data_IF_811608510988
#
_entry.id   IF_811608510988
#
_cell.length_a   1.000
_cell.length_b   1.000
_cell.length_c   1.000
_cell.angle_alpha   90.00
_cell.angle_beta   90.00
_cell.angle_gamma   90.00
#
_symmetry.space_group_name_H-M   'P 1'
#
loop_
_entity.id
_entity.type
_entity.pdbx_description
1 polymer ?
#
# COMPACT_ATOMS: atom_id res chain seq x y z
N UNK A 1 0.08 15.22 -13.56
CA UNK A 1 0.17 16.26 -12.62
C UNK A 1 1.29 17.03 -12.10
N UNK A 2 1.76 18.06 -11.76
CA UNK A 2 2.93 18.69 -11.92
C UNK A 2 3.25 19.01 -10.70
N UNK A 3 3.89 18.12 -9.35
CA UNK A 3 5.03 18.62 -8.21
C UNK A 3 5.73 19.04 -8.63
N UNK A 4 6.13 20.98 -8.40
CA UNK A 4 7.08 21.13 -8.61
C UNK A 4 7.75 22.16 -7.22
N UNK A 5 7.22 22.16 -6.47
CA UNK A 5 7.61 22.52 -4.73
C UNK A 5 7.53 21.40 -3.89
N UNK A 6 8.75 21.77 -2.54
CA UNK A 6 8.88 21.25 -1.58
C UNK A 6 7.18 20.94 -0.87
N UNK A 7 6.35 22.21 -0.72
CA UNK A 7 5.31 22.39 -0.12
C UNK A 7 4.18 21.57 -0.85
N UNK A 8 4.03 21.49 -2.52
CA UNK A 8 3.11 20.66 -2.84
C UNK A 8 3.31 19.08 -2.55
N UNK A 9 4.71 18.57 -2.79
CA UNK A 9 4.75 17.37 -2.40
C UNK A 9 4.70 17.14 -1.01
N UNK A 10 4.88 17.99 -0.12
CA UNK A 10 4.59 17.68 1.50
C UNK A 10 3.02 18.09 1.40
N UNK A 11 2.01 18.52 0.79
CA UNK A 11 0.67 18.83 0.71
C UNK A 11 0.14 17.49 0.35
N UNK A 12 1.02 17.09 -0.50
CA UNK A 12 0.31 15.49 -1.21
C UNK A 12 0.19 14.51 -1.30
N UNK A 13 1.38 14.33 0.31
CA UNK A 13 2.09 13.11 1.02
C UNK A 13 0.97 13.00 2.38
N UNK A 14 0.17 14.72 2.41
CA UNK A 14 -0.80 14.78 3.70
C UNK A 14 -1.83 14.29 3.01
N UNK A 15 -2.28 13.91 1.94
CA UNK A 15 -3.46 13.83 1.38
C UNK A 15 -3.76 11.91 1.84
N UNK A 16 -2.31 11.37 1.30
CA UNK A 16 -2.35 10.10 1.39
C UNK A 16 -1.76 9.70 3.00
N UNK A 17 -0.82 10.06 3.64
CA UNK A 17 -0.78 9.92 5.05
C UNK A 17 -0.89 11.12 6.07
N UNK A 18 -2.06 11.16 6.29
CA UNK A 18 -2.34 12.61 7.61
C UNK A 18 -1.46 12.73 8.21
N UNK A 19 -1.50 11.78 8.79
CA UNK A 19 -0.47 11.63 10.24
C UNK A 19 0.98 10.88 10.63
N UNK A 20 1.42 11.47 8.85
CA UNK A 20 2.80 10.87 8.73
C UNK A 20 3.49 12.45 8.49
N UNK A 21 4.90 12.43 9.37
CA UNK A 21 5.64 13.38 8.73
C UNK A 21 6.80 13.16 7.71
N UNK A 22 7.19 13.73 7.00
CA UNK A 22 7.70 13.15 5.69
C UNK A 22 9.25 14.38 6.05
N UNK A 23 10.33 14.02 5.38
CA UNK A 23 11.39 15.19 4.66
C UNK A 23 11.48 14.48 3.62
N UNK A 24 11.19 15.77 2.80
CA UNK A 24 11.55 15.65 1.08
C UNK A 24 12.83 16.39 0.64
N UNK A 25 13.06 15.67 -0.03
CA UNK A 25 14.43 16.08 -1.11
C UNK A 25 14.13 15.81 -2.41
N UNK A 26 14.19 16.83 -3.31
CA UNK A 26 13.79 16.88 -4.96
C UNK A 26 15.08 16.12 -5.57
N UNK A 27 14.81 15.85 -6.51
CA UNK A 27 15.57 14.92 -7.72
C UNK A 27 15.00 15.48 -9.28
N UNK A 28 15.75 14.79 -10.01
CA UNK A 28 15.42 15.10 -11.89
C UNK A 28 14.15 14.82 -12.03
N UNK A 29 13.22 13.55 -11.51
CA UNK A 29 12.37 13.23 -12.00
C UNK A 29 11.11 12.98 -10.78
N UNK A 30 11.28 14.11 -9.61
CA UNK A 30 10.60 14.19 -8.83
C UNK A 30 11.16 13.96 -7.18
N UNK A 31 10.10 13.61 -6.00
CA UNK A 31 10.61 13.63 -4.83
C UNK A 31 11.30 12.49 -3.98
N UNK A 32 12.01 12.57 -3.22
CA UNK A 32 12.35 11.29 -2.38
C UNK A 32 11.43 11.72 -0.91
N UNK A 33 11.32 10.97 -0.61
CA UNK A 33 10.27 11.59 0.77
C UNK A 33 10.99 10.12 2.04
N UNK A 34 11.06 10.68 3.47
CA UNK A 34 11.59 9.65 4.38
C UNK A 34 10.86 9.88 5.15
N UNK A 35 9.84 8.70 5.92
CA UNK A 35 8.94 8.90 7.25
C UNK A 35 9.52 9.65 8.59
N UNK A 36 9.48 10.70 8.93
CA UNK A 36 9.95 11.08 10.32
C UNK A 36 9.04 10.54 11.71
N UNK A 37 9.14 9.01 11.19
CA UNK A 37 8.27 8.65 12.87
C UNK A 37 9.27 8.51 14.18
N UNK A 38 8.57 9.06 14.93
CA UNK A 38 8.89 8.86 16.50
C UNK A 38 9.07 7.62 16.74
N UNK A 39 9.83 7.11 18.11
CA UNK A 39 10.46 5.54 18.15
C UNK A 39 9.35 4.98 18.64
N UNK A 40 8.29 5.36 19.12
CA UNK A 40 7.84 4.35 19.71
C UNK A 40 6.36 3.80 18.63
N UNK A 41 6.49 4.46 17.63
CA UNK A 41 5.50 4.41 16.46
C UNK A 41 5.77 2.83 15.43
N UNK A 42 7.33 2.72 15.54
CA UNK A 42 7.80 1.16 14.42
C UNK A 42 7.40 0.17 15.09
N UNK A 43 6.56 0.09 16.35
CA UNK A 43 6.50 -1.42 16.93
C UNK A 43 5.08 -1.74 16.54
N UNK A 44 5.23 -2.21 15.35
CA UNK A 44 4.26 -3.12 14.40
C UNK A 44 3.18 -3.04 13.32
N UNK A 45 3.90 -1.85 12.40
CA UNK A 45 3.60 -1.47 11.05
C UNK A 45 4.57 -2.28 9.78
N UNK A 46 5.24 -3.23 10.15
CA UNK A 46 5.77 -3.85 9.20
C UNK A 46 6.89 -2.75 8.10
N UNK A 47 6.53 -1.56 7.94
CA UNK A 47 7.20 -0.96 6.85
C UNK A 47 8.81 -0.42 7.48
N UNK A 48 9.74 -0.97 7.93
CA UNK A 48 10.71 -0.76 8.21
C UNK A 48 11.31 0.62 7.14
N UNK A 49 11.39 1.63 8.02
CA UNK A 49 11.81 3.15 7.40
C UNK A 49 12.07 2.69 5.77
N UNK A 50 10.93 3.25 5.56
CA UNK A 50 11.07 3.08 3.93
C UNK A 50 10.91 4.01 2.95
N UNK A 51 12.14 4.03 2.36
CA UNK A 51 12.06 5.66 1.29
C UNK A 51 10.87 5.12 0.42
N UNK A 52 10.18 6.27 0.12
CA UNK A 52 9.18 7.07 -0.45
C UNK A 52 9.59 7.51 -1.88
N UNK A 53 9.52 7.76 -3.26
CA UNK A 53 9.34 8.22 -4.27
C UNK A 53 8.16 9.02 -4.70
N UNK A 54 8.00 9.95 -5.20
CA UNK A 54 7.47 10.80 -6.08
C UNK A 54 7.53 10.88 -7.10
N UNK A 55 6.64 10.86 -7.78
CA UNK A 55 6.97 11.12 -9.68
C UNK A 55 6.23 12.15 -9.58
N UNK A 56 7.15 13.70 -10.12
CA UNK A 56 6.43 15.23 -10.04
C UNK A 56 5.48 14.71 -11.12
N UNK A 57 5.58 14.26 -11.97
CA UNK A 57 4.64 14.32 -13.49
C UNK A 57 3.55 13.34 -13.68
N UNK A 58 3.76 12.08 -12.77
CA UNK A 58 2.26 11.19 -12.93
C UNK A 58 1.39 11.23 -11.41
N UNK A 59 2.82 11.59 -10.65
CA UNK A 59 1.78 11.69 -9.03
C UNK A 59 2.22 9.97 -8.51
N UNK A 60 2.70 9.22 -8.97
CA UNK A 60 2.95 8.31 -8.68
C UNK A 60 3.57 7.96 -7.23
N UNK A 61 3.36 7.03 -6.41
CA UNK A 61 4.15 7.19 -5.05
C UNK A 61 4.60 5.73 -4.84
N UNK A 62 5.62 5.43 -4.92
CA UNK A 62 6.09 4.33 -4.78
C UNK A 62 7.15 3.97 -3.62
N UNK A 63 7.06 2.78 -2.98
CA UNK A 63 7.59 2.52 -1.98
C UNK A 63 9.15 1.81 -2.34
N UNK A 64 10.35 2.00 -1.61
CA UNK A 64 11.28 1.79 -2.63
C UNK A 64 12.30 1.23 -0.96
N UNK A 65 13.22 0.13 -1.82
CA UNK A 65 14.13 -1.11 -1.08
C UNK A 65 14.97 -0.05 -0.02
N UNK A 66 15.63 -0.13 0.91
CA UNK A 66 16.48 0.16 2.09
C UNK A 66 17.75 0.69 1.30
N UNK A 67 18.27 0.92 0.07
CA UNK A 67 19.08 1.78 -0.36
C UNK A 67 19.01 3.27 0.33
N UNK A 68 20.99 3.45 0.30
CA UNK A 68 21.15 5.03 0.18
C UNK A 68 19.99 5.61 -0.32
N UNK A 69 19.54 6.99 -0.47
CA UNK A 69 18.38 8.01 -1.09
C UNK A 69 18.88 8.27 -2.31
N UNK A 70 20.32 8.75 -2.09
CA UNK A 70 21.01 9.42 -3.72
C UNK A 70 20.99 8.16 -4.85
N UNK A 71 21.01 6.97 -4.07
CA UNK A 71 21.24 5.38 -4.78
C UNK A 71 19.96 4.97 -5.40
N UNK A 72 18.45 5.24 -4.74
CA UNK A 72 17.33 5.11 -4.99
C UNK A 72 17.13 6.33 -6.15
N UNK A 73 17.14 7.41 -5.87
CA UNK A 73 16.85 8.79 -6.63
C UNK A 73 17.50 8.46 -8.03
N UNK A 74 19.01 8.10 -8.17
CA UNK A 74 19.65 7.81 -9.31
C UNK A 74 18.77 6.47 -10.00
N UNK A 75 18.62 5.38 -9.52
CA UNK A 75 18.15 4.22 -10.11
C UNK A 75 16.62 4.58 -10.74
N UNK A 76 15.84 5.06 -10.07
CA UNK A 76 14.34 5.62 -10.42
C UNK A 76 14.64 6.40 -12.12
N UNK A 77 15.66 7.60 -11.57
CA UNK A 77 16.03 8.72 -13.05
C UNK A 77 16.32 7.57 -14.30
N UNK A 78 17.21 6.55 -13.76
CA UNK A 78 17.55 6.08 -14.99
C UNK A 78 16.73 4.96 -15.64
N UNK A 79 16.05 4.29 -14.68
CA UNK A 79 14.79 3.56 -15.28
C UNK A 79 13.56 4.32 -16.16
N UNK A 80 13.32 5.83 -15.53
CA UNK A 80 12.88 6.40 -16.09
C UNK A 80 13.43 6.85 -17.96
N UNK A 81 14.55 7.16 -17.63
CA UNK A 81 14.91 7.78 -18.77
C UNK A 81 15.43 6.84 -19.85
N UNK A 82 15.13 5.59 -19.55
CA UNK A 82 15.53 3.90 -20.65
C UNK A 82 14.24 3.56 -20.71
N UNK A 83 13.24 4.04 -20.17
CA UNK A 83 11.88 3.40 -20.33
C UNK A 83 12.04 1.74 -19.68
N UNK A 84 13.07 1.23 -18.54
CA UNK A 84 12.96 0.33 -18.04
C UNK A 84 11.92 0.55 -16.93
N UNK A 85 11.17 -0.98 -15.88
CA UNK A 85 10.41 -0.75 -15.11
C UNK A 85 11.26 0.06 -13.89
N UNK A 86 10.46 0.76 -13.42
CA UNK A 86 10.81 1.90 -12.01
C UNK A 86 11.09 0.97 -10.88
N UNK A 87 12.11 1.02 -9.93
CA UNK A 87 12.22 0.56 -8.87
C UNK A 87 10.96 0.58 -8.18
N UNK A 88 10.90 -0.25 -7.29
CA UNK A 88 9.81 -0.16 -6.13
C UNK A 88 8.32 -0.14 -6.24
N UNK A 89 7.64 -0.39 -5.57
CA UNK A 89 5.96 -1.12 -5.62
C UNK A 89 5.42 0.52 -5.59
N UNK A 90 4.21 0.59 -6.45
CA UNK A 90 3.51 1.72 -6.00
C UNK A 90 2.38 0.97 -4.99
N UNK A 91 2.61 2.33 -4.33
CA UNK A 91 1.16 2.53 -3.30
C UNK A 91 -0.04 3.54 -3.41
N UNK A 92 0.49 4.25 -4.30
CA UNK A 92 -0.68 5.51 -4.53
C UNK A 92 -0.11 5.86 -6.14
N UNK A 93 -1.77 6.62 -7.16
CA UNK A 93 -2.84 5.97 -6.99
C UNK A 93 -2.97 4.39 -6.30
N UNK A 94 -4.13 4.35 -5.19
CA UNK A 94 -4.79 2.88 -5.71
C UNK A 94 -5.12 2.26 -6.50
N UNK A 95 -4.28 1.03 -6.98
CA UNK A 95 -4.82 0.00 -8.00
C UNK A 95 -6.40 -0.60 -7.77
N UNK A 96 -6.70 -0.77 -7.02
CA UNK A 96 -7.73 -1.82 -6.52
C UNK A 96 -8.33 -1.42 -5.27
N UNK A 97 -9.45 -1.88 -5.10
CA UNK A 97 -10.30 -1.44 -3.91
C UNK A 97 -10.86 -3.16 -3.83
N UNK A 98 -10.60 -3.31 -2.42
CA UNK A 98 -10.97 -5.34 -2.22
C UNK A 98 -12.39 -4.68 -1.26
N UNK A 99 -13.24 -5.83 -1.27
CA UNK A 99 -14.13 -5.76 -0.31
C UNK A 99 -14.28 -7.12 -0.24
N UNK A 100 -14.62 -7.37 1.22
CA UNK A 100 -14.52 -8.32 1.59
C UNK A 100 -16.17 -8.47 2.39
N UNK A 101 -16.60 -9.76 2.46
CA UNK A 101 -18.40 -10.11 3.04
C UNK A 101 -18.29 -11.30 3.77
N UNK A 102 -17.95 -11.30 4.97
CA UNK A 102 -18.14 -12.97 5.91
C UNK A 102 -19.33 -13.70 5.22
N UNK A 103 -19.25 -14.83 4.64
CA UNK A 103 -20.32 -15.79 4.16
C UNK A 103 -20.51 -16.93 5.54
N UNK A 104 -19.26 -17.53 6.51
CA UNK A 104 -19.47 -18.59 7.26
C UNK A 104 -18.38 -17.90 8.06
N UNK A 105 -18.31 -18.34 9.33
CA UNK A 105 -17.29 -18.34 10.42
C UNK A 105 -17.70 -19.52 11.38
N UNK A 106 -16.58 -19.75 12.01
CA UNK A 106 -16.40 -20.64 12.77
C UNK A 106 -15.25 -20.66 14.12
N UNK A 107 -15.15 -21.37 14.57
CA UNK A 107 -13.58 -21.14 16.15
C UNK A 107 -12.47 -21.03 15.13
N UNK A 108 -11.99 -21.57 14.05
CA UNK A 108 -10.86 -21.83 13.20
C UNK A 108 -10.81 -21.17 12.06
N UNK A 109 -11.70 -20.99 11.48
CA UNK A 109 -11.88 -20.39 9.82
C UNK A 109 -12.41 -19.24 10.23
N UNK A 110 -12.74 -18.47 8.88
CA UNK A 110 -13.39 -17.54 8.30
C UNK A 110 -13.23 -17.36 6.90
N UNK A 111 -14.42 -17.55 6.24
CA UNK A 111 -14.28 -17.48 4.50
C UNK A 111 -15.83 -16.16 4.53
N UNK A 112 -15.09 -15.38 3.32
CA UNK A 112 -15.39 -14.46 2.84
C UNK A 112 -15.14 -14.57 1.49
N UNK A 113 -16.49 -14.00 1.00
CA UNK A 113 -16.62 -13.87 -0.68
C UNK A 113 -15.66 -12.17 -1.06
N UNK A 114 -14.92 -12.33 -1.24
CA UNK A 114 -13.74 -11.25 -1.60
C UNK A 114 -14.25 -10.62 -3.35
N UNK A 115 -14.19 -9.52 -3.27
CA UNK A 115 -14.66 -8.93 -4.61
C UNK A 115 -13.01 -7.76 -4.69
N UNK A 116 -12.54 -8.03 -5.67
CA UNK A 116 -11.43 -6.90 -6.07
C UNK A 116 -12.19 -6.17 -7.53
N UNK A 117 -12.04 -4.80 -7.48
CA UNK A 117 -12.28 -3.88 -8.26
C UNK A 117 -10.95 -3.34 -8.64
N UNK A 118 -10.98 -3.09 -9.88
CA UNK A 118 -9.63 -2.05 -10.87
C UNK A 118 -9.85 -0.91 -10.31
N UNK A 119 -9.48 0.21 -10.39
CA UNK A 119 -9.35 1.93 -9.87
C UNK A 119 -8.30 2.49 -10.95
N UNK A 120 -7.50 1.58 -11.95
CA UNK A 120 -6.69 1.69 -12.98
C UNK A 120 -7.64 2.35 -14.93
N UNK A 121 -7.39 3.02 -15.34
CA UNK A 121 -7.30 3.06 -16.64
C UNK A 121 -6.86 2.86 -18.11
N UNK A 122 -7.30 2.14 -18.44
CA UNK A 122 -8.60 1.93 -18.83
C UNK A 122 -8.51 0.21 -17.32
N UNK A 123 -10.05 0.19 -17.01
CA UNK A 123 -10.17 -1.03 -15.76
C UNK A 123 -9.67 -2.09 -15.91
N UNK A 124 -8.89 -2.79 -14.67
CA UNK A 124 -8.95 -4.57 -15.01
C UNK A 124 -10.10 -4.85 -15.00
N UNK A 125 -9.98 -6.20 -15.33
CA UNK A 125 -11.58 -6.92 -14.99
C UNK A 125 -11.43 -7.32 -13.82
N UNK A 126 -12.57 -7.28 -12.78
CA UNK A 126 -13.47 -7.24 -11.39
C UNK A 126 -12.69 -9.02 -10.88
N UNK A 127 -12.25 -8.99 -10.04
CA UNK A 127 -11.88 -10.66 -9.72
C UNK A 127 -12.73 -10.50 -8.57
N UNK A 128 -13.33 -11.90 -8.51
CA UNK A 128 -14.23 -12.52 -7.63
C UNK A 128 -14.31 -13.52 -7.16
N UNK A 129 -13.72 -14.28 -5.60
CA UNK A 129 -13.75 -15.68 -5.31
C UNK A 129 -13.77 -15.61 -3.89
N UNK A 130 -14.10 -17.20 -3.43
CA UNK A 130 -14.53 -17.11 -1.73
C UNK A 130 -12.63 -17.03 -1.32
N UNK A 131 -12.32 -16.58 0.17
CA UNK A 131 -11.14 -16.01 0.30
C UNK A 131 -11.91 -17.42 1.94
N UNK A 132 -10.80 -18.31 2.36
CA UNK A 132 -10.71 -18.76 3.36
C UNK A 132 -9.70 -18.31 3.82
N UNK A 133 -9.73 -17.97 5.38
CA UNK A 133 -8.67 -17.52 6.36
C UNK A 133 -8.91 -18.53 7.63
N UNK A 134 -7.58 -19.07 7.70
CA UNK A 134 -7.54 -19.73 9.42
C UNK A 134 -7.16 -18.50 10.13
N UNK A 135 -7.75 -18.76 11.58
CA UNK A 135 -7.79 -17.47 12.32
C UNK A 135 -6.42 -17.56 13.48
N UNK A 136 -5.90 -18.59 13.40
CA UNK A 136 -4.50 -18.91 14.62
C UNK A 136 -3.41 -18.53 13.76
N UNK A 137 -3.27 -18.92 12.10
CA UNK A 137 -2.19 -19.43 11.22
C UNK A 137 -2.22 -17.75 10.49
N UNK A 138 -3.27 -17.39 10.31
CA UNK A 138 -3.55 -16.55 8.94
C UNK A 138 -3.06 -16.70 7.42
N UNK A 139 -3.04 -18.34 7.82
CA UNK A 139 -2.95 -19.14 6.26
C UNK A 139 -4.29 -18.61 5.47
N UNK A 140 -4.04 -18.50 4.20
CA UNK A 140 -5.47 -18.03 3.60
C UNK A 140 -5.03 -18.85 2.41
N UNK A 141 -6.27 -18.96 1.35
CA UNK A 141 -6.59 -19.60 0.32
C UNK A 141 -7.53 -18.67 -0.64
N UNK A 142 -7.88 -18.08 -1.53
CA UNK A 142 -6.44 -18.47 -2.22
C UNK A 142 -5.15 -17.70 -1.81
N UNK A 143 -3.79 -17.72 -2.42
CA UNK A 143 -2.08 -17.57 -1.83
C UNK A 143 -2.11 -16.22 -3.03
N UNK A 144 -3.32 -15.78 -3.92
CA UNK A 144 -3.08 -14.40 -4.80
C UNK A 144 -2.51 -13.19 -3.57
N UNK A 145 -1.75 -12.15 -4.37
CA UNK A 145 -1.76 -10.78 -3.54
C UNK A 145 -2.56 -10.15 -3.29
N UNK A 146 -4.23 -10.66 -3.74
CA UNK A 146 -5.15 -9.62 -3.58
C UNK A 146 -5.57 -10.11 -2.30
N UNK A 147 -5.69 -11.16 -2.16
CA UNK A 147 -5.95 -12.35 -1.20
C UNK A 147 -5.17 -12.44 -0.01
N UNK A 148 -4.21 -11.88 -0.02
CA UNK A 148 -3.14 -11.64 1.07
C UNK A 148 -3.20 -10.16 1.95
N UNK A 149 -3.93 -9.07 0.88
CA UNK A 149 -3.91 -8.12 1.01
C UNK A 149 -5.52 -8.37 2.36
N UNK A 150 -6.22 -8.63 1.88
CA UNK A 150 -7.55 -8.91 2.30
C UNK A 150 -7.24 -9.38 3.77
N UNK A 151 -6.60 -10.50 3.71
CA UNK A 151 -6.62 -11.41 4.97
C UNK A 151 -5.86 -10.32 6.07
N UNK A 152 -5.29 -10.02 5.37
CA UNK A 152 -4.18 -8.85 6.40
C UNK A 152 -4.81 -7.65 6.65
N UNK A 153 -5.45 -7.36 6.24
CA UNK A 153 -6.75 -5.98 6.46
C UNK A 153 -7.78 -6.60 7.16
N UNK A 154 -8.48 -7.67 7.24
CA UNK A 154 -9.09 -8.26 7.87
C UNK A 154 -8.60 -8.65 9.88
N UNK A 155 -7.76 -9.33 9.89
CA UNK A 155 -7.01 -9.53 10.96
C UNK A 155 -6.90 -8.68 11.34
N UNK A 156 -5.77 -7.50 10.99
CA UNK A 156 -5.49 -5.37 11.33
C UNK A 156 -7.41 -5.37 12.27
N UNK A 157 -7.82 -5.30 11.37
CA UNK A 157 -9.54 -4.87 11.89
C UNK A 157 -10.02 -5.87 12.87
N UNK A 158 -10.06 -6.99 12.89
CA UNK A 158 -10.14 -7.94 14.23
C UNK A 158 -9.12 -7.39 15.55
N UNK A 159 -8.00 -7.44 15.19
CA UNK A 159 -7.27 -6.97 16.22
C UNK A 159 -7.74 -5.41 17.03
N UNK A 160 -7.80 -4.72 16.17
CA UNK A 160 -8.49 -3.34 16.88
C UNK A 160 -10.05 -3.76 17.51
N UNK A 161 -10.66 -4.72 16.74
CA UNK A 161 -12.38 -4.83 16.86
C UNK A 161 -12.05 -6.14 18.01
N UNK A 162 -11.01 -5.89 18.98
CA UNK A 162 -10.62 -6.65 20.24
C UNK A 162 -11.16 -8.59 19.77
N UNK A 163 -10.52 -8.62 18.97
CA UNK A 163 -10.79 -10.58 18.28
C UNK A 163 -11.50 -10.50 17.19
N UNK A 164 -12.95 -9.32 17.23
CA UNK A 164 -14.24 -9.77 16.59
C UNK A 164 -13.82 -9.18 14.86
N UNK A 165 -13.50 -10.56 13.78
CA UNK A 165 -13.85 -10.47 12.47
C UNK A 165 -14.65 -10.15 11.93
N UNK A 166 -14.02 -9.30 10.91
CA UNK A 166 -15.58 -8.01 10.23
C UNK A 166 -16.50 -8.74 9.65
N UNK A 167 -17.85 -8.22 9.69
CA UNK A 167 -18.95 -8.73 8.87
C UNK A 167 -18.80 -8.42 7.47
N UNK A 168 -18.37 -7.00 7.03
CA UNK A 168 -18.05 -6.26 5.83
C UNK A 168 -17.26 -5.38 6.48
N UNK A 169 -16.00 -5.00 5.46
CA UNK A 169 -14.97 -4.32 5.25
C UNK A 169 -14.54 -3.74 3.66
N UNK A 170 -14.03 -2.86 3.46
CA UNK A 170 -13.16 -2.35 2.25
C UNK A 170 -12.40 -1.58 2.69
N UNK A 171 -11.00 -1.95 1.81
CA UNK A 171 -9.82 -1.30 1.45
C UNK A 171 -8.73 -0.91 0.19
N UNK A 172 -8.32 -0.07 0.26
CA UNK A 172 -7.92 0.06 -1.54
C UNK A 172 -5.73 -0.14 -1.56
N UNK A 173 -5.38 -0.59 -2.26
CA UNK A 173 -4.37 -0.85 -2.50
C UNK A 173 -3.55 -0.58 -3.46
#
# INVERSE_FOLDING_TARGET
MQLETREQALAYLAQIQPSVTFEVQPFESGWICKQNLPPQENLGRGLGMASLIIDKETGVVTVQSSLPRDLIAQQYAEAKRTGEPLPGRQIYPHQWRITIRRIREDRQRIEYQMAAESLTDPPEPTQQHPLTIDKQTYLHDPTDWLSSVAMSHAEWMSRQNQGAWPEVDTTEV
#
